data_IF_200480871173
#
_entry.id   IF_200480871173
#
_cell.length_a   1.000
_cell.length_b   1.000
_cell.length_c   1.000
_cell.angle_alpha   90.00
_cell.angle_beta   90.00
_cell.angle_gamma   90.00
#
_symmetry.space_group_name_H-M   'P 1'
#
loop_
_entity.id
_entity.type
_entity.pdbx_description
1 polymer ?
#
# COMPACT_ATOMS: atom_id res chain seq x y z
N UNK A 1 52.96 -30.45 -16.16
CA UNK A 1 52.67 -31.38 -16.97
C UNK A 1 51.67 -31.19 -18.70
N UNK A 2 51.93 -31.36 -19.63
CA UNK A 2 51.34 -30.69 -21.11
C UNK A 2 49.82 -30.89 -20.64
N UNK A 3 49.01 -31.63 -19.44
CA UNK A 3 47.60 -31.92 -19.33
C UNK A 3 47.33 -30.31 -18.18
N UNK A 4 48.27 -29.86 -17.67
CA UNK A 4 47.90 -28.86 -16.80
C UNK A 4 48.04 -27.43 -17.24
N UNK A 5 49.37 -27.59 -18.50
CA UNK A 5 48.93 -26.25 -19.02
C UNK A 5 47.63 -25.94 -20.31
N UNK A 6 47.44 -27.08 -20.81
CA UNK A 6 46.56 -27.54 -21.56
C UNK A 6 45.00 -26.70 -20.52
N UNK A 7 44.68 -27.40 -19.35
CA UNK A 7 43.85 -26.84 -18.24
C UNK A 7 43.89 -26.11 -17.96
N UNK A 8 44.71 -25.38 -17.62
CA UNK A 8 45.21 -23.74 -17.35
C UNK A 8 44.70 -22.67 -18.38
N UNK A 9 45.31 -23.08 -19.75
CA UNK A 9 44.26 -22.40 -21.00
C UNK A 9 43.70 -22.16 -20.99
N UNK A 10 42.83 -23.61 -21.05
CA UNK A 10 40.77 -24.22 -21.20
C UNK A 10 40.48 -23.11 -20.19
N UNK A 11 40.88 -23.35 -18.66
CA UNK A 11 40.20 -22.58 -17.65
C UNK A 11 39.98 -21.51 -17.88
N UNK A 12 41.46 -20.72 -18.10
CA UNK A 12 41.24 -19.00 -18.59
C UNK A 12 40.23 -18.89 -19.86
N UNK A 13 40.62 -19.80 -20.70
CA UNK A 13 39.48 -19.34 -21.93
C UNK A 13 37.95 -19.21 -21.20
N UNK A 14 37.62 -20.42 -20.86
CA UNK A 14 36.40 -20.64 -20.01
C UNK A 14 36.15 -19.81 -19.13
N UNK A 15 37.21 -19.12 -18.19
CA UNK A 15 36.92 -18.04 -17.11
C UNK A 15 37.24 -16.59 -18.10
N UNK A 16 36.95 -16.23 -19.06
CA UNK A 16 36.89 -15.28 -19.75
C UNK A 16 35.72 -15.21 -20.80
N UNK A 17 35.32 -16.61 -21.05
CA UNK A 17 33.77 -16.34 -21.78
C UNK A 17 32.59 -16.51 -20.73
N UNK A 18 33.19 -16.98 -19.68
CA UNK A 18 31.98 -17.21 -18.40
C UNK A 18 31.73 -15.84 -17.85
N UNK A 19 32.92 -14.58 -17.52
CA UNK A 19 33.22 -13.16 -17.07
C UNK A 19 32.32 -12.26 -18.30
N UNK A 20 32.29 -12.51 -19.52
CA UNK A 20 31.96 -11.66 -20.25
C UNK A 20 30.36 -12.30 -20.69
N UNK A 21 30.09 -13.21 -20.62
CA UNK A 21 28.17 -13.93 -19.83
C UNK A 21 27.83 -13.53 -19.10
N UNK A 22 28.53 -13.31 -17.98
CA UNK A 22 28.09 -12.68 -16.21
C UNK A 22 27.20 -11.51 -16.92
N UNK A 23 25.95 -11.51 -16.49
CA UNK A 23 25.03 -10.19 -16.89
C UNK A 23 25.53 -9.10 -15.99
N UNK A 24 26.02 -7.79 -16.26
CA UNK A 24 26.14 -6.57 -15.02
C UNK A 24 24.66 -6.65 -14.64
N UNK A 25 25.45 -6.60 -13.32
CA UNK A 25 23.88 -6.15 -12.10
C UNK A 25 24.33 -5.16 -11.09
N UNK A 26 23.37 -4.56 -10.51
CA UNK A 26 23.38 -3.12 -9.62
C UNK A 26 22.29 -3.52 -8.87
N UNK A 27 22.85 -2.87 -7.60
CA UNK A 27 22.31 -3.29 -5.95
C UNK A 27 21.21 -2.75 -6.00
N UNK A 28 20.12 -3.23 -4.92
CA UNK A 28 18.69 -2.77 -5.57
C UNK A 28 18.62 -2.84 -3.91
N UNK A 29 17.86 -1.90 -3.35
CA UNK A 29 17.44 -2.20 -1.85
C UNK A 29 15.64 -1.77 -1.73
N UNK A 30 14.93 -3.10 -1.23
CA UNK A 30 14.05 -3.47 -1.18
C UNK A 30 13.76 -2.93 0.89
N UNK A 31 12.79 -1.87 0.66
CA UNK A 31 12.16 -1.85 1.97
C UNK A 31 10.72 -2.12 2.46
N UNK A 32 10.60 -2.75 3.27
CA UNK A 32 9.17 -3.44 3.67
C UNK A 32 9.10 -2.71 4.72
N UNK A 33 7.51 -2.86 5.28
CA UNK A 33 7.18 -1.69 6.47
C UNK A 33 7.80 -2.72 7.85
N UNK A 34 8.64 -3.61 7.99
CA UNK A 34 9.04 -4.34 8.87
C UNK A 34 10.55 -4.85 8.65
N UNK A 35 11.42 -4.66 7.03
CA UNK A 35 12.55 -5.54 6.88
C UNK A 35 12.98 -4.46 6.14
N UNK A 36 14.79 -4.63 5.85
CA UNK A 36 15.32 -4.53 4.42
C UNK A 36 15.55 -5.34 3.88
N UNK A 37 15.84 -5.35 2.27
CA UNK A 37 16.66 -6.82 1.56
C UNK A 37 17.79 -5.62 0.62
N UNK A 38 18.37 -6.82 0.03
CA UNK A 38 19.27 -6.17 -0.45
C UNK A 38 19.69 -7.37 -1.62
N UNK A 39 19.53 -6.54 -3.42
CA UNK A 39 19.36 -7.98 -4.00
C UNK A 39 20.25 -7.68 -5.12
N UNK A 40 21.14 -8.14 -6.04
CA UNK A 40 21.63 -8.21 -7.30
C UNK A 40 20.51 -8.41 -8.02
N UNK A 41 20.39 -7.15 -9.01
CA UNK A 41 19.37 -7.10 -10.05
C UNK A 41 20.22 -7.21 -10.92
N UNK A 42 20.23 -7.56 -11.94
CA UNK A 42 20.87 -7.61 -13.29
C UNK A 42 19.97 -6.43 -14.34
N UNK A 43 21.12 -5.76 -15.71
CA UNK A 43 20.37 -4.51 -16.04
C UNK A 43 19.45 -4.61 -16.67
N UNK A 44 19.25 -6.10 -17.40
CA UNK A 44 18.41 -6.21 -18.08
C UNK A 44 17.10 -6.51 -17.42
N UNK A 45 16.93 -6.67 -16.51
CA UNK A 45 15.83 -7.20 -15.59
C UNK A 45 14.40 -6.35 -15.76
N UNK A 46 13.27 -6.65 -15.68
CA UNK A 46 12.12 -5.47 -16.02
C UNK A 46 11.50 -5.42 -14.55
N UNK A 47 10.44 -4.63 -14.27
CA UNK A 47 10.06 -4.28 -12.78
C UNK A 47 9.46 -5.71 -12.40
N UNK A 48 8.93 -6.87 -13.63
CA UNK A 48 8.10 -7.86 -12.92
C UNK A 48 9.57 -9.16 -12.59
N UNK A 49 10.14 -9.24 -13.10
CA UNK A 49 11.48 -10.14 -12.39
C UNK A 49 11.94 -9.36 -11.06
N UNK A 50 11.79 -8.25 -11.13
CA UNK A 50 12.49 -7.71 -9.53
C UNK A 50 10.98 -7.93 -8.57
N UNK A 51 10.20 -7.60 -9.15
CA UNK A 51 8.98 -7.76 -8.31
C UNK A 51 8.74 -8.65 -7.52
N UNK A 52 8.77 -9.99 -8.45
CA UNK A 52 8.52 -11.60 -8.13
C UNK A 52 9.93 -12.30 -7.55
N UNK A 53 10.93 -11.41 -7.36
CA UNK A 53 11.69 -12.62 -6.87
C UNK A 53 11.74 -11.87 -5.01
N UNK A 54 11.18 -10.48 -5.50
CA UNK A 54 10.84 -9.64 -3.68
C UNK A 54 9.49 -11.07 -3.22
N UNK A 55 8.81 -11.00 -3.74
CA UNK A 55 7.34 -12.06 -3.53
C UNK A 55 7.48 -13.33 -3.42
N UNK A 56 8.65 -13.72 -3.80
CA UNK A 56 9.08 -15.12 -3.42
C UNK A 56 9.83 -15.23 -2.16
N UNK A 57 11.05 -13.76 -2.52
CA UNK A 57 12.00 -13.86 -0.79
C UNK A 57 10.68 -13.73 0.24
N UNK A 58 9.80 -13.13 0.06
CA UNK A 58 8.81 -12.60 1.39
C UNK A 58 7.88 -14.03 1.42
N UNK A 59 7.63 -15.23 0.57
CA UNK A 59 6.68 -16.15 0.52
C UNK A 59 5.25 -15.44 0.29
N UNK A 60 4.96 -14.24 -0.22
CA UNK A 60 3.89 -13.68 -0.60
C UNK A 60 3.20 -13.87 -1.71
N UNK A 61 2.12 -14.75 -1.58
CA UNK A 61 1.25 -15.28 -3.08
C UNK A 61 0.31 -14.41 -3.77
N UNK A 62 -0.12 -13.65 -2.55
CA UNK A 62 -1.31 -12.80 -2.79
C UNK A 62 -0.53 -11.15 -3.08
N UNK A 63 0.14 -11.02 -4.38
CA UNK A 63 0.85 -10.19 -4.88
C UNK A 63 -0.08 -8.78 -5.54
N UNK A 64 -0.90 -9.34 -6.47
CA UNK A 64 -2.30 -8.28 -6.93
C UNK A 64 -2.24 -7.26 -5.93
N UNK A 65 -2.18 -6.68 -4.57
CA UNK A 65 -2.29 -5.83 -3.73
C UNK A 65 -1.12 -5.24 -3.87
N UNK A 66 0.19 -5.45 -4.06
CA UNK A 66 1.39 -5.03 -3.60
C UNK A 66 1.96 -4.20 -5.07
N UNK A 67 3.20 -3.18 -5.03
CA UNK A 67 3.96 -2.63 -5.89
C UNK A 67 5.40 -2.44 -5.30
N UNK A 68 6.01 -1.47 -6.25
CA UNK A 68 7.50 -1.08 -5.64
C UNK A 68 7.42 0.30 -6.04
N UNK A 69 7.21 0.67 -5.26
CA UNK A 69 6.78 2.71 -4.74
C UNK A 69 8.29 3.13 -4.46
N UNK A 70 8.61 4.20 -5.56
CA UNK A 70 9.62 4.93 -5.46
C UNK A 70 9.21 6.92 -5.82
N UNK A 71 9.61 7.64 -5.31
CA UNK A 71 9.58 8.98 -5.53
C UNK A 71 10.39 9.61 -6.04
N UNK A 72 9.50 10.61 -7.06
CA UNK A 72 10.53 11.49 -7.81
C UNK A 72 9.93 12.94 -7.91
N UNK A 73 10.70 13.74 -7.60
CA UNK A 73 10.17 15.29 -7.35
C UNK A 73 8.57 15.21 -6.28
N UNK A 74 8.61 15.05 -5.43
CA UNK A 74 7.75 14.42 -3.95
C UNK A 74 6.48 14.36 -4.90
N UNK A 75 6.68 13.15 -6.20
CA UNK A 75 6.09 11.98 -6.56
C UNK A 75 5.67 11.09 -6.51
N UNK A 76 4.75 10.37 -5.62
CA UNK A 76 5.14 8.41 -6.01
C UNK A 76 5.03 8.27 -7.14
N UNK A 77 5.82 7.27 -7.06
CA UNK A 77 5.71 6.81 -8.72
C UNK A 77 5.59 4.90 -8.63
N UNK A 78 5.27 4.42 -9.56
CA UNK A 78 5.05 2.78 -8.76
C UNK A 78 6.21 1.80 -9.99
N UNK A 79 6.58 0.58 -9.63
CA UNK A 79 7.64 0.33 -10.61
C UNK A 79 6.76 -0.28 -11.71
N UNK A 80 6.54 0.17 -13.08
CA UNK A 80 6.17 -0.87 -14.16
C UNK A 80 6.67 -2.08 -14.14
N UNK A 81 5.43 -2.86 -14.42
CA UNK A 81 6.19 -4.52 -14.70
C UNK A 81 6.79 -5.38 -15.90
N UNK A 82 6.43 -4.21 -16.97
CA UNK A 82 6.75 -4.73 -18.36
C UNK A 82 8.12 -3.41 -18.85
N UNK A 83 8.20 -3.00 -18.04
CA UNK A 83 10.00 -2.16 -18.15
C UNK A 83 10.71 -1.96 -17.49
N UNK A 84 11.81 -2.18 -18.23
CA UNK A 84 13.29 -2.38 -17.29
C UNK A 84 13.13 -1.22 -16.36
N UNK A 85 13.49 -2.11 -15.09
CA UNK A 85 14.31 -1.39 -13.77
C UNK A 85 14.65 -0.16 -13.90
N UNK A 86 16.15 -0.17 -14.80
CA UNK A 86 16.63 1.34 -14.81
C UNK A 86 16.21 2.12 -16.07
N UNK A 87 15.38 2.14 -16.85
CA UNK A 87 14.67 2.96 -17.44
C UNK A 87 13.47 3.79 -16.92
N UNK A 88 13.29 3.27 -16.03
CA UNK A 88 12.55 4.58 -14.50
C UNK A 88 13.08 5.50 -14.05
N UNK A 89 12.52 6.54 -13.62
CA UNK A 89 13.36 7.85 -13.55
C UNK A 89 13.32 7.42 -12.00
N UNK A 90 13.83 6.95 -11.44
CA UNK A 90 14.53 6.55 -10.59
C UNK A 90 15.77 7.10 -10.20
N UNK A 91 16.30 7.27 -8.96
CA UNK A 91 17.62 7.88 -8.48
C UNK A 91 18.70 6.72 -8.95
N UNK A 92 19.78 6.68 -9.51
CA UNK A 92 20.56 5.51 -10.01
C UNK A 92 21.29 5.75 -9.16
N UNK A 93 21.47 6.08 -7.82
CA UNK A 93 22.75 6.02 -6.59
C UNK A 93 22.22 5.00 -6.13
N UNK A 94 23.64 4.06 -5.92
CA UNK A 94 23.54 2.57 -5.29
C UNK A 94 23.37 2.52 -3.99
N UNK A 95 22.40 1.91 -2.95
CA UNK A 95 21.63 0.94 -3.62
C UNK A 95 20.46 1.85 -3.99
N UNK A 96 19.94 0.98 -5.42
CA UNK A 96 18.65 1.91 -5.78
C UNK A 96 17.45 1.23 -4.88
N UNK A 97 16.48 2.42 -4.53
CA UNK A 97 15.98 2.08 -3.07
C UNK A 97 14.16 2.21 -3.83
N UNK A 98 13.20 0.75 -3.36
CA UNK A 98 12.23 1.10 -3.40
C UNK A 98 11.75 0.31 -2.36
N UNK A 99 10.27 0.61 -2.15
CA UNK A 99 9.73 0.76 -0.84
C UNK A 99 8.26 -0.52 -1.16
N UNK A 100 8.13 -1.75 -0.56
CA UNK A 100 7.35 -2.82 -1.49
C UNK A 100 6.25 -2.10 -0.23
N UNK A 101 5.32 -1.64 -0.75
CA UNK A 101 3.56 -1.01 -0.18
C UNK A 101 2.41 -2.30 -0.64
N UNK A 102 1.22 -1.61 0.00
CA UNK A 102 0.31 -2.18 -0.44
C UNK A 102 -0.04 -1.12 -1.90
N UNK A 103 -0.93 -1.48 -3.03
CA UNK A 103 -1.36 -0.42 -4.02
C UNK A 103 -2.61 -0.19 -3.84
N UNK A 104 -3.01 -1.60 -4.07
CA UNK A 104 -4.62 -1.75 -3.90
C UNK A 104 -4.63 -1.86 -2.33
N UNK A 105 -6.03 -2.18 -2.32
CA UNK A 105 -6.82 -2.57 -0.77
C UNK A 105 -8.12 -3.27 -1.13
N UNK A 106 -7.87 -4.44 -0.23
CA UNK A 106 -9.17 -5.41 -0.88
C UNK A 106 -10.51 -4.33 0.30
N UNK A 107 -12.03 -4.86 -0.44
CA UNK A 107 -13.13 -4.04 0.58
C UNK A 107 -13.34 -4.77 1.31
N UNK A 108 -13.23 -6.34 1.53
CA UNK A 108 -12.85 -6.83 2.92
C UNK A 108 -12.40 -7.59 3.71
N UNK A 109 -11.41 -6.93 4.22
CA UNK A 109 -9.68 -7.50 4.32
C UNK A 109 -9.98 -8.77 5.03
N UNK A 110 -11.29 -9.18 6.06
CA UNK A 110 -11.31 -10.61 6.26
C UNK A 110 -11.65 -11.60 5.20
N UNK A 111 -12.54 -11.30 4.41
CA UNK A 111 -12.52 -12.41 3.46
C UNK A 111 -11.44 -12.50 2.21
N UNK A 112 -10.87 -11.23 1.68
CA UNK A 112 -9.98 -11.11 0.87
C UNK A 112 -8.60 -11.77 0.87
N UNK A 113 -7.99 -10.94 2.00
CA UNK A 113 -6.83 -11.41 2.62
C UNK A 113 -6.39 -12.58 3.30
N UNK A 114 -5.97 -13.87 2.53
CA UNK A 114 -6.00 -15.08 3.10
C UNK A 114 -4.31 -15.53 3.92
N UNK A 115 -3.31 -15.15 3.49
CA UNK A 115 -2.35 -15.35 3.96
C UNK A 115 -1.48 -14.20 5.11
N UNK A 116 -1.37 -15.14 6.17
CA UNK A 116 -0.53 -14.69 7.42
C UNK A 116 0.57 -12.64 7.52
N UNK A 117 1.05 -13.01 5.86
CA UNK A 117 1.89 -12.17 5.67
C UNK A 117 1.42 -10.92 4.99
N UNK A 118 0.60 -11.41 4.22
CA UNK A 118 -0.59 -10.34 3.43
C UNK A 118 -1.34 -9.23 4.48
N UNK A 119 -2.14 -9.91 5.35
CA UNK A 119 -2.79 -9.53 6.86
C UNK A 119 -1.72 -9.00 7.16
N UNK A 120 -0.53 -9.42 7.58
CA UNK A 120 0.37 -8.83 8.48
C UNK A 120 1.17 -7.13 8.04
N UNK A 121 1.61 -7.24 6.70
CA UNK A 121 2.08 -6.12 6.05
C UNK A 121 0.81 -5.41 5.85
N UNK A 122 -0.52 -5.41 5.61
CA UNK A 122 -1.36 -4.49 5.78
C UNK A 122 -1.64 -3.88 6.88
N UNK A 123 -1.78 -4.97 7.86
CA UNK A 123 -1.75 -4.03 9.02
C UNK A 123 -0.87 -3.20 9.78
N UNK A 124 0.58 -3.51 9.49
CA UNK A 124 1.79 -2.42 9.27
C UNK A 124 1.52 -1.08 8.89
N UNK A 125 1.06 -1.47 7.27
CA UNK A 125 1.08 -0.31 6.34
C UNK A 125 -0.23 0.65 7.06
N UNK A 126 -1.10 0.11 7.67
CA UNK A 126 -2.59 1.24 7.83
C UNK A 126 -2.10 1.51 9.05
N UNK A 127 -1.75 0.90 9.79
CA UNK A 127 -1.23 1.09 11.46
C UNK A 127 -0.80 2.66 11.30
N UNK A 128 0.68 2.09 10.37
CA UNK A 128 1.43 3.82 10.26
C UNK A 128 0.96 4.88 9.73
N UNK A 129 -0.15 4.66 8.38
CA UNK A 129 -0.93 5.18 7.78
C UNK A 129 -2.25 6.68 8.98
N UNK A 130 -2.47 5.74 10.06
CA UNK A 130 -3.07 6.15 11.21
C UNK A 130 -2.16 7.03 12.18
N UNK A 131 -1.48 6.33 12.53
CA UNK A 131 -0.25 7.19 13.55
C UNK A 131 0.19 8.33 12.81
N UNK A 132 0.91 8.40 11.42
CA UNK A 132 0.93 9.58 10.86
C UNK A 132 0.18 10.76 10.47
N UNK A 133 -1.33 10.49 10.61
CA UNK A 133 -2.53 11.08 10.51
C UNK A 133 -2.79 11.35 9.35
N UNK A 134 -1.97 9.93 7.93
CA UNK A 134 -2.45 9.95 6.62
C UNK A 134 -3.80 10.02 6.55
N UNK A 135 -4.67 9.04 7.70
CA UNK A 135 -6.01 8.73 7.36
C UNK A 135 -6.31 8.66 8.88
N UNK A 136 -7.19 9.94 9.18
CA UNK A 136 -8.50 9.89 9.84
C UNK A 136 -8.85 8.98 10.87
N UNK A 137 -9.07 9.46 12.26
CA UNK A 137 -9.02 7.87 13.16
C UNK A 137 -9.88 8.78 14.23
N UNK A 138 -11.09 8.93 14.71
CA UNK A 138 -11.72 9.63 15.48
C UNK A 138 -10.82 8.83 17.31
N UNK A 139 -10.90 9.68 17.89
CA UNK A 139 -9.92 9.29 19.62
C UNK A 139 -10.77 8.21 19.88
N UNK A 140 -12.22 7.60 20.27
CA UNK A 140 -12.05 6.35 20.70
C UNK A 140 -11.72 5.39 20.00
N UNK A 141 -11.73 5.06 18.07
CA UNK A 141 -11.62 4.24 17.82
C UNK A 141 -10.11 4.19 17.57
N UNK A 142 -9.13 5.22 17.71
CA UNK A 142 -8.20 5.38 17.84
C UNK A 142 -7.77 4.75 18.99
N UNK A 143 -8.11 4.64 20.56
CA UNK A 143 -7.84 3.87 21.52
C UNK A 143 -8.30 2.48 21.63
N UNK A 144 -8.99 2.08 20.45
CA UNK A 144 -9.75 0.53 20.32
C UNK A 144 -8.61 -0.13 19.52
N UNK A 145 -8.12 0.77 18.59
CA UNK A 145 -7.38 0.52 17.12
C UNK A 145 -5.60 -0.06 17.77
N UNK A 146 -5.56 0.72 19.11
CA UNK A 146 -4.07 0.68 19.81
C UNK A 146 -4.16 -0.25 20.54
N UNK A 147 -5.43 -0.47 21.65
CA UNK A 147 -5.24 -1.90 22.18
C UNK A 147 -5.25 -3.52 21.61
N UNK A 148 -6.04 -3.23 19.94
CA UNK A 148 -5.32 -4.21 19.11
C UNK A 148 -4.32 -4.71 18.99
N UNK A 149 -3.31 -3.38 18.58
CA UNK A 149 -2.41 -3.58 18.69
C UNK A 149 -1.34 -3.81 19.51
N UNK A 150 -1.78 -3.49 20.72
CA UNK A 150 -0.68 -3.88 21.80
C UNK A 150 -1.72 -5.27 22.05
N UNK A 151 -2.19 -6.08 22.14
CA UNK A 151 -2.89 -7.80 22.15
C UNK A 151 -2.01 -8.28 20.84
N UNK A 152 -1.63 -7.85 19.93
CA UNK A 152 -0.45 -8.53 18.32
C UNK A 152 0.51 -7.86 19.46
N UNK A 153 1.26 -7.07 19.64
CA UNK A 153 2.60 -7.04 20.09
C UNK A 153 2.90 -7.79 21.43
N UNK A 154 1.49 -7.64 22.74
CA UNK A 154 2.77 -8.67 24.06
C UNK A 154 1.84 -9.65 24.54
N UNK A 155 0.89 -10.34 23.61
CA UNK A 155 -0.37 -11.05 23.60
C UNK A 155 -1.10 -10.75 24.85
N UNK A 156 -1.64 -11.60 25.57
CA UNK A 156 -3.12 -11.15 26.63
C UNK A 156 -2.39 -10.67 27.53
N UNK A 157 -2.93 -9.75 28.30
CA UNK A 157 -2.92 -9.29 29.28
C UNK A 157 -3.11 -9.58 30.79
N UNK A 158 -1.62 -9.21 31.30
CA UNK A 158 -1.19 -10.09 32.33
C UNK A 158 -0.84 -8.74 33.39
N UNK A 159 -1.66 -8.52 34.56
CA UNK A 159 -1.45 -7.57 35.21
C UNK A 159 0.28 -7.69 36.33
N UNK A 160 0.51 -8.63 35.90
CA UNK A 160 1.78 -8.66 36.90
C UNK A 160 3.05 -8.78 36.35
N UNK A 161 2.73 -8.53 34.99
CA UNK A 161 3.61 -8.61 33.74
C UNK A 161 3.81 -7.11 33.28
N UNK A 162 2.52 -6.70 32.64
CA UNK A 162 2.07 -5.10 32.53
C UNK A 162 1.52 -4.33 33.42
N UNK A 163 2.69 -3.78 34.20
CA UNK A 163 2.65 -3.09 35.18
C UNK A 163 2.63 -1.66 35.09
N UNK A 164 1.57 -0.50 35.17
CA UNK A 164 1.83 1.27 34.88
C UNK A 164 3.30 1.41 34.82
N UNK A 165 2.91 1.49 32.92
CA UNK A 165 3.99 2.60 32.93
C UNK A 165 4.54 1.92 31.59
N UNK A 166 4.22 0.52 31.37
CA UNK A 166 4.55 -0.51 30.18
C UNK A 166 4.59 0.18 29.14
N UNK A 167 3.42 1.06 28.30
CA UNK A 167 3.27 0.93 27.42
C UNK A 167 3.84 3.12 26.68
N UNK A 168 4.82 3.20 28.15
CA UNK A 168 5.23 4.25 27.76
C UNK A 168 6.38 4.97 26.59
N UNK A 169 6.68 3.79 26.34
CA UNK A 169 7.70 4.11 24.66
C UNK A 169 7.38 3.74 23.71
N UNK A 170 5.77 3.47 23.96
CA UNK A 170 5.06 2.82 22.59
C UNK A 170 4.39 4.12 21.76
N UNK A 171 4.29 4.29 20.48
CA UNK A 171 3.60 5.37 19.83
C UNK A 171 2.27 4.13 19.66
N UNK A 172 1.17 4.71 20.34
CA UNK A 172 -0.11 4.26 20.15
C UNK A 172 -1.30 4.84 19.50
N UNK A 173 -1.25 6.20 19.44
CA UNK A 173 -1.95 7.05 19.46
C UNK A 173 -1.81 8.13 18.47
N UNK A 174 -2.50 9.13 17.63
CA UNK A 174 -1.93 9.89 16.76
C UNK A 174 -1.65 11.07 17.83
N UNK A 175 -1.16 12.02 17.39
CA UNK A 175 -0.52 13.27 18.05
C UNK A 175 -1.99 14.45 18.26
N UNK A 176 -2.60 14.53 17.23
CA UNK A 176 -3.37 15.03 17.03
C UNK A 176 -5.02 14.27 18.20
N UNK A 177 -4.94 13.14 18.25
CA UNK A 177 -5.83 12.48 19.36
C UNK A 177 -5.16 13.20 20.70
N UNK A 178 -4.06 12.86 21.36
CA UNK A 178 -3.61 13.19 22.67
C UNK A 178 -3.59 14.41 22.40
N UNK A 179 -3.51 15.50 21.58
CA UNK A 179 -3.59 16.69 22.05
C UNK A 179 -5.09 17.59 22.22
N UNK A 180 -5.49 17.05 21.69
CA UNK A 180 -7.35 17.18 22.35
C UNK A 180 -7.77 16.93 23.30
N UNK A 181 -7.20 16.37 24.16
CA UNK A 181 -7.63 15.97 25.70
C UNK A 181 -6.82 16.67 26.46
N UNK A 182 -7.22 16.79 27.61
CA UNK A 182 -5.91 17.14 28.65
C UNK A 182 -5.79 16.10 29.38
N UNK A 183 -4.90 15.15 28.97
CA UNK A 183 -5.23 13.36 29.56
C UNK A 183 -3.66 13.36 29.84
N UNK A 184 -2.56 12.87 30.53
CA UNK A 184 -1.66 12.19 30.98
C UNK A 184 -1.41 11.09 30.15
N UNK A 185 -0.34 10.55 29.77
CA UNK A 185 0.10 9.55 29.42
C UNK A 185 -0.43 8.80 29.76
N UNK A 186 -0.09 8.22 31.26
CA UNK A 186 -0.96 7.38 32.04
C UNK A 186 -2.47 7.28 32.29
N UNK A 187 -2.89 8.52 31.85
CA UNK A 187 -4.16 8.17 31.71
C UNK A 187 -4.81 7.51 30.16
N UNK A 188 -4.13 7.97 29.22
CA UNK A 188 -4.12 7.30 27.71
C UNK A 188 -4.00 5.63 28.14
N UNK A 189 -2.83 5.07 28.80
CA UNK A 189 -2.50 3.64 28.87
C UNK A 189 -3.60 3.01 29.73
N UNK A 190 -4.38 3.81 30.68
CA UNK A 190 -4.97 2.75 31.36
C UNK A 190 -6.21 2.68 30.45
N UNK A 191 -7.14 3.91 29.52
CA UNK A 191 -7.75 3.63 28.75
C UNK A 191 -7.83 2.66 27.64
N UNK A 192 -6.49 2.82 26.64
CA UNK A 192 -5.94 1.47 26.47
C UNK A 192 -5.46 0.33 26.94
N UNK A 193 -5.67 -0.36 28.23
CA UNK A 193 -5.83 -1.74 28.96
C UNK A 193 -6.73 -1.78 29.25
N UNK A 194 -7.74 -1.00 29.52
CA UNK A 194 -8.81 -1.33 29.64
C UNK A 194 -9.69 -2.11 28.51
N UNK A 195 -9.23 -1.81 27.46
CA UNK A 195 -9.88 -2.52 26.08
C UNK A 195 -8.92 -3.80 25.77
N UNK A 196 -7.27 -3.78 25.90
CA UNK A 196 -6.65 -4.56 25.53
C UNK A 196 -7.10 -5.67 26.68
N UNK A 197 -7.34 -5.58 28.10
CA UNK A 197 -7.50 -6.33 28.80
C UNK A 197 -8.84 -7.75 28.30
N UNK A 198 -9.76 -6.70 27.52
CA UNK A 198 -11.42 -7.57 26.72
C UNK A 198 -10.53 -8.62 25.66
N UNK A 199 -9.56 -7.96 25.32
CA UNK A 199 -8.91 -8.95 24.02
C UNK A 199 -8.53 -10.18 24.18
N UNK A 200 -8.39 -10.79 25.89
CA UNK A 200 -7.92 -12.11 25.81
C UNK A 200 -8.10 -12.90 25.02
N UNK A 201 -7.13 -13.89 24.50
CA UNK A 201 -7.21 -15.08 24.10
C UNK A 201 -6.90 -15.08 22.06
N UNK A 202 -6.66 -13.69 21.95
CA UNK A 202 -6.43 -13.37 20.66
C UNK A 202 -5.37 -13.93 20.49
N UNK A 203 -5.07 -14.22 19.42
CA UNK A 203 -3.46 -14.39 19.02
C UNK A 203 -3.31 -13.45 17.83
N UNK A 204 -2.07 -13.53 17.66
CA UNK A 204 -1.52 -11.99 17.22
C UNK A 204 -2.21 -11.87 15.66
N UNK A 205 -2.25 -12.80 15.12
CA UNK A 205 -3.10 -12.70 13.63
C UNK A 205 -4.23 -12.22 13.48
N UNK A 206 -5.15 -12.85 14.75
CA UNK A 206 -6.25 -12.47 15.01
C UNK A 206 -6.90 -10.87 15.38
N UNK A 207 -5.73 -10.46 16.57
CA UNK A 207 -5.93 -9.14 16.54
C UNK A 207 -5.66 -8.02 15.75
N UNK A 208 -3.97 -8.21 14.69
CA UNK A 208 -4.39 -7.67 13.83
C UNK A 208 -5.20 -7.81 12.55
N UNK A 209 -6.15 -8.62 12.81
CA UNK A 209 -7.11 -8.40 11.19
C UNK A 209 -8.39 -7.89 12.04
N UNK A 210 -8.55 -7.61 13.31
CA UNK A 210 -9.30 -7.11 14.44
C UNK A 210 -9.13 -5.64 14.07
N UNK A 211 -8.45 -5.11 14.17
CA UNK A 211 -7.53 -3.84 13.69
C UNK A 211 -7.54 -3.47 12.31
N UNK A 212 -7.79 -4.07 11.47
CA UNK A 212 -8.02 -4.30 9.97
C UNK A 212 -9.46 -3.86 9.84
N UNK A 213 -10.13 -4.67 10.60
CA UNK A 213 -11.69 -4.60 9.95
C UNK A 213 -12.16 -3.13 10.73
N UNK A 214 -12.20 -2.65 12.09
CA UNK A 214 -12.16 -1.40 12.26
C UNK A 214 -11.99 -0.63 11.34
N UNK A 215 -10.31 -0.49 11.18
CA UNK A 215 -9.59 0.35 10.26
C UNK A 215 -10.32 0.60 8.64
N UNK A 216 -10.37 -0.67 8.31
CA UNK A 216 -11.44 -0.68 6.53
C UNK A 216 -12.67 0.78 6.65
N UNK A 217 -13.48 0.64 7.92
CA UNK A 217 -14.50 1.45 8.05
C UNK A 217 -14.13 2.83 7.94
N UNK A 218 -13.06 3.28 8.20
CA UNK A 218 -12.61 4.96 8.38
C UNK A 218 -13.11 5.30 7.00
N UNK A 219 -13.32 6.69 7.03
CA UNK A 219 -13.54 7.27 5.48
C UNK A 219 -12.61 7.76 4.68
N UNK A 220 -11.44 7.36 5.29
CA UNK A 220 -10.36 7.73 4.43
C UNK A 220 -9.29 6.21 3.94
N UNK A 221 -9.82 5.67 4.90
CA UNK A 221 -8.96 4.18 4.36
C UNK A 221 -8.99 3.59 2.83
N UNK A 222 -7.38 3.45 2.83
CA UNK A 222 -7.85 3.28 0.77
C UNK A 222 -7.89 4.28 0.14
N UNK A 223 -8.16 5.21 0.33
CA UNK A 223 -8.41 6.49 -0.62
C UNK A 223 -7.01 6.86 -1.05
N UNK A 224 -6.45 7.25 -2.25
CA UNK A 224 -5.76 8.10 -2.85
C UNK A 224 -6.16 9.11 -3.23
N UNK A 225 -5.70 10.08 -2.81
CA UNK A 225 -6.46 11.95 -2.70
C UNK A 225 -6.01 12.77 -3.96
N UNK A 226 -6.12 13.42 -4.72
CA UNK A 226 -5.07 13.85 -5.50
C UNK A 226 -6.04 15.48 -5.60
N UNK A 227 -5.06 16.73 -6.17
CA UNK A 227 -5.69 18.07 -6.13
C UNK A 227 -6.34 18.02 -7.58
N UNK A 228 -7.47 18.33 -7.80
CA UNK A 228 -7.45 18.29 -9.22
C UNK A 228 -8.81 20.10 -9.41
N UNK A 229 -9.35 19.98 -10.67
CA UNK A 229 -10.05 21.18 -10.99
C UNK A 229 -10.68 20.96 -12.25
N UNK A 230 -12.24 21.44 -11.99
CA UNK A 230 -13.24 20.81 -12.71
C UNK A 230 -13.23 21.87 -13.85
N UNK A 231 -14.28 21.94 -14.79
CA UNK A 231 -14.00 22.35 -16.01
C UNK A 231 -14.32 24.16 -15.89
N UNK A 232 -14.86 24.21 -14.29
CA UNK A 232 -14.75 26.22 -14.23
C UNK A 232 -13.69 26.38 -13.41
N UNK A 233 -12.42 25.70 -13.10
CA UNK A 233 -10.96 26.09 -13.00
C UNK A 233 -11.39 25.80 -11.29
N UNK A 234 -12.81 25.51 -10.70
CA UNK A 234 -12.43 24.87 -9.17
C UNK A 234 -11.63 24.24 -8.83
N UNK A 235 -11.36 24.22 -7.32
CA UNK A 235 -10.36 23.64 -7.02
C UNK A 235 -10.94 22.14 -6.53
N UNK A 236 -11.04 21.33 -6.57
CA UNK A 236 -11.65 19.83 -5.67
C UNK A 236 -10.53 19.09 -5.63
N UNK A 237 -11.04 17.95 -4.93
CA UNK A 237 -9.95 17.02 -4.41
C UNK A 237 -10.97 15.49 -5.22
N UNK A 238 -9.68 14.80 -6.31
CA UNK A 238 -10.21 13.30 -6.39
C UNK A 238 -9.75 11.93 -5.77
N UNK A 239 -10.58 11.18 -5.09
CA UNK A 239 -10.53 9.99 -3.98
C UNK A 239 -10.71 9.04 -5.16
N UNK A 240 -9.69 8.05 -5.49
CA UNK A 240 -9.68 6.63 -6.23
C UNK A 240 -9.46 6.17 -5.41
N UNK A 241 -10.14 4.93 -4.73
CA UNK A 241 -10.41 3.83 -3.87
C UNK A 241 -10.62 2.59 -4.58
N UNK A 242 -10.60 1.40 -4.02
CA UNK A 242 -11.32 0.32 -4.08
C UNK A 242 -12.94 -0.38 -4.63
N UNK A 243 -13.52 1.02 -4.26
CA UNK A 243 -14.83 0.86 -4.87
C UNK A 243 -15.25 1.87 -6.01
N UNK A 244 -14.65 3.00 -6.64
CA UNK A 244 -14.43 3.66 -7.40
C UNK A 244 -13.90 4.93 -7.32
N UNK A 245 -14.29 6.25 -8.32
CA UNK A 245 -13.82 7.61 -7.78
C UNK A 245 -15.25 8.49 -7.18
N UNK A 246 -14.80 9.33 -6.24
CA UNK A 246 -14.90 10.39 -5.37
C UNK A 246 -14.36 11.04 -5.49
N UNK A 247 -15.54 12.55 -5.48
CA UNK A 247 -15.43 14.18 -5.76
C UNK A 247 -15.62 14.88 -4.39
N UNK A 248 -14.47 14.99 -3.90
CA UNK A 248 -14.25 15.97 -2.50
C UNK A 248 -14.19 17.54 -2.65
N UNK A 249 -14.64 18.51 -1.40
CA UNK A 249 -14.61 19.59 -1.07
C UNK A 249 -13.25 19.48 -0.69
N UNK A 250 -12.50 20.31 -0.98
CA UNK A 250 -10.82 20.39 -0.38
C UNK A 250 -10.44 20.14 0.80
N UNK A 251 -11.61 20.93 1.57
CA UNK A 251 -11.56 21.02 2.98
C UNK A 251 -11.99 20.06 3.88
N UNK A 252 -12.84 19.50 3.05
CA UNK A 252 -13.73 18.10 3.08
C UNK A 252 -13.36 16.49 2.81
N UNK A 253 -12.28 15.85 3.35
CA UNK A 253 -11.79 14.31 3.09
C UNK A 253 -12.54 13.26 3.12
N UNK A 254 -13.50 13.32 4.09
CA UNK A 254 -14.34 12.28 4.70
C UNK A 254 -15.60 11.87 3.83
N UNK A 255 -16.52 13.10 3.76
CA UNK A 255 -17.87 12.98 2.83
C UNK A 255 -17.72 13.10 1.10
N UNK A 256 -17.61 12.54 0.44
CA UNK A 256 -17.71 12.98 -0.61
C UNK A 256 -18.75 13.81 -1.25
N UNK A 257 -18.30 14.71 -2.18
CA UNK A 257 -20.00 15.36 -2.85
C UNK A 257 -20.72 14.61 -3.72
N UNK A 258 -19.65 13.80 -4.43
CA UNK A 258 -19.98 12.87 -6.31
C UNK A 258 -19.49 11.82 -5.79
N UNK A 259 -20.02 10.77 -5.80
CA UNK A 259 -19.14 9.47 -5.96
C UNK A 259 -19.72 8.34 -7.17
N UNK A 260 -18.73 8.02 -7.76
CA UNK A 260 -18.70 7.37 -8.98
C UNK A 260 -18.53 5.47 -8.77
N UNK A 261 -19.01 4.77 -8.63
CA UNK A 261 -18.76 3.62 -8.27
C UNK A 261 -18.04 2.84 -9.83
N UNK A 262 -17.00 2.08 -9.76
CA UNK A 262 -16.69 1.35 -10.53
C UNK A 262 -17.80 0.83 -11.76
N UNK A 263 -18.68 0.00 -11.29
CA UNK A 263 -19.70 -0.63 -11.89
C UNK A 263 -21.06 0.31 -12.42
N UNK A 264 -21.00 1.88 -12.31
CA UNK A 264 -21.90 2.51 -12.72
C UNK A 264 -20.99 3.92 -13.76
N UNK A 265 -19.96 3.32 -14.42
CA UNK A 265 -18.99 3.98 -14.73
C UNK A 265 -18.83 3.22 -16.36
N UNK A 266 -19.20 4.09 -17.07
CA UNK A 266 -18.91 3.13 -19.13
C UNK A 266 -17.75 3.70 -19.20
N UNK A 267 -17.24 4.61 -18.73
CA UNK A 267 -15.64 4.70 -19.56
C UNK A 267 -14.91 5.49 -18.40
N UNK A 268 -13.64 5.63 -18.77
CA UNK A 268 -12.74 6.81 -18.35
C UNK A 268 -12.05 7.27 -19.24
N UNK A 269 -11.61 8.36 -19.85
CA UNK A 269 -11.10 8.75 -21.08
C UNK A 269 -10.34 10.25 -20.14
N UNK A 270 -8.94 9.77 -21.12
CA UNK A 270 -7.92 11.14 -20.67
C UNK A 270 -7.11 11.55 -22.54
N UNK A 271 -7.66 12.62 -22.86
CA UNK A 271 -7.24 13.26 -23.64
C UNK A 271 -6.88 14.69 -23.74
N UNK A 272 -5.88 15.41 -24.07
CA UNK A 272 -5.56 16.75 -24.22
C UNK A 272 -4.97 17.33 -22.59
N UNK A 273 -4.76 15.71 -21.88
CA UNK A 273 -4.68 16.82 -20.52
C UNK A 273 -5.97 16.60 -19.57
N UNK A 274 -7.12 16.28 -20.13
CA UNK A 274 -8.25 16.25 -19.45
C UNK A 274 -8.37 14.63 -19.23
N UNK A 275 -9.42 14.54 -17.94
CA UNK A 275 -9.86 13.30 -17.60
C UNK A 275 -11.49 13.78 -18.25
N UNK A 276 -12.53 12.45 -18.44
CA UNK A 276 -13.57 12.51 -18.38
C UNK A 276 -14.02 11.46 -17.75
N UNK A 277 -14.75 11.15 -17.08
CA UNK A 277 -15.41 10.55 -16.31
C UNK A 277 -17.06 10.27 -17.08
N UNK A 278 -17.42 9.20 -17.70
CA UNK A 278 -18.49 9.09 -18.62
C UNK A 278 -19.38 7.80 -17.38
N UNK A 279 -20.87 8.30 -17.07
CA UNK A 279 -21.59 7.60 -15.84
C UNK A 279 -22.40 6.63 -16.81
N UNK A 280 -22.61 5.35 -16.34
CA UNK A 280 -23.38 4.52 -17.15
C UNK A 280 -24.72 4.90 -17.48
N UNK A 281 -25.74 5.48 -16.69
CA UNK A 281 -26.71 6.03 -16.79
C UNK A 281 -26.62 7.71 -17.55
N UNK A 282 -27.24 7.68 -18.42
CA UNK A 282 -26.80 8.64 -20.20
C UNK A 282 -27.55 10.01 -19.05
N UNK A 283 -28.36 10.24 -17.94
CA UNK A 283 -29.29 11.27 -17.40
C UNK A 283 -27.74 11.67 -16.85
N UNK A 284 -27.47 10.90 -16.19
CA UNK A 284 -26.12 11.49 -15.28
C UNK A 284 -24.95 12.27 -16.19
N UNK A 285 -25.06 13.84 -16.26
CA UNK A 285 -23.68 14.27 -16.57
C UNK A 285 -22.24 13.77 -16.55
N UNK A 286 -21.69 13.82 -17.40
CA UNK A 286 -19.94 13.61 -17.96
C UNK A 286 -19.49 14.40 -17.08
N UNK A 287 -18.40 14.00 -16.19
CA UNK A 287 -17.55 14.79 -15.39
C UNK A 287 -16.38 15.00 -15.77
N UNK A 288 -15.53 16.00 -16.09
CA UNK A 288 -13.99 16.74 -16.69
C UNK A 288 -13.72 17.23 -15.37
N UNK A 289 -12.07 17.03 -15.68
CA UNK A 289 -11.20 17.50 -14.35
C UNK A 289 -9.40 16.82 -15.11
N UNK A 290 -9.01 18.25 -14.76
CA UNK A 290 -7.99 18.14 -14.93
C UNK A 290 -6.76 18.27 -13.55
N UNK A 291 -5.37 17.58 -13.31
CA UNK A 291 -4.65 17.93 -12.38
C UNK A 291 -3.58 18.69 -12.97
N UNK A 292 -2.62 18.90 -12.04
CA UNK A 292 -1.25 19.83 -12.56
C UNK A 292 -0.39 19.10 -13.14
N UNK A 293 -0.10 17.60 -13.06
CA UNK A 293 1.37 17.40 -13.66
C UNK A 293 0.73 16.09 -14.32
N UNK A 294 1.70 15.54 -15.54
CA UNK A 294 1.88 14.46 -16.29
C UNK A 294 2.10 13.28 -15.69
N UNK A 295 2.68 13.31 -14.42
CA UNK A 295 3.21 12.31 -13.44
C UNK A 295 1.94 11.79 -12.75
N UNK A 296 1.40 12.98 -12.40
CA UNK A 296 0.13 12.81 -11.31
C UNK A 296 -1.08 12.17 -12.42
N UNK A 297 -1.17 12.08 -13.42
CA UNK A 297 -2.27 12.07 -14.59
C UNK A 297 -1.69 10.49 -14.38
N UNK A 298 -0.44 10.09 -14.89
CA UNK A 298 0.15 8.80 -15.22
C UNK A 298 -0.56 7.96 -14.08
N UNK A 299 -0.06 8.08 -12.50
CA UNK A 299 -0.51 7.69 -11.57
C UNK A 299 -1.79 7.64 -11.05
N UNK A 300 -2.76 9.10 -11.89
CA UNK A 300 -4.33 8.54 -11.62
C UNK A 300 -5.12 7.28 -12.40
N UNK A 301 -4.47 7.23 -14.24
CA UNK A 301 -5.00 6.99 -14.68
C UNK A 301 -4.31 5.12 -14.21
N UNK A 302 -3.14 4.62 -13.87
CA UNK A 302 -2.62 3.27 -13.30
C UNK A 302 -3.85 3.00 -12.30
N UNK A 303 -3.87 3.45 -11.06
CA UNK A 303 -4.88 3.46 -9.91
C UNK A 303 -6.14 3.13 -9.95
N UNK A 304 -6.71 4.16 -11.24
CA UNK A 304 -8.22 4.05 -11.59
C UNK A 304 -8.07 2.32 -13.01
N UNK A 305 -7.42 2.46 -13.39
CA UNK A 305 -7.25 0.83 -14.17
C UNK A 305 -6.86 -0.48 -13.62
N UNK A 306 -6.12 -0.31 -12.30
CA UNK A 306 -5.84 -1.36 -11.65
C UNK A 306 -7.02 -1.54 -10.56
N UNK A 307 -7.91 -0.64 -9.66
CA UNK A 307 -8.98 -0.71 -8.88
C UNK A 307 -10.25 -1.49 -9.47
N UNK A 308 -10.42 -1.08 -10.81
CA UNK A 308 -11.37 -1.36 -11.33
C UNK A 308 -11.60 -2.28 -12.01
N UNK A 309 -10.08 -3.18 -12.26
CA UNK A 309 -9.50 -4.84 -12.70
C UNK A 309 -10.18 -5.34 -11.53
N UNK A 310 -9.74 -4.97 -10.31
CA UNK A 310 -10.03 -5.85 -9.33
C UNK A 310 -11.39 -5.96 -8.88
N UNK A 311 -11.96 -4.67 -9.20
CA UNK A 311 -13.64 -4.60 -8.65
C UNK A 311 -14.31 -5.60 -9.86
N UNK A 312 -13.92 -5.67 -10.94
CA UNK A 312 -14.41 -6.87 -11.35
C UNK A 312 -14.20 -8.03 -11.50
N UNK A 313 -13.02 -8.39 -11.40
CA UNK A 313 -12.63 -9.44 -10.94
C UNK A 313 -13.14 -10.65 -9.59
N UNK A 314 -13.57 -9.69 -8.51
CA UNK A 314 -14.39 -9.97 -7.14
C UNK A 314 -15.63 -10.61 -7.87
N UNK A 315 -16.20 -9.52 -8.21
CA UNK A 315 -18.08 -9.57 -8.93
C UNK A 315 -17.81 -11.16 -10.11
N UNK A 316 -17.01 -11.25 -10.88
CA UNK A 316 -16.59 -12.31 -11.85
C UNK A 316 -16.70 -13.71 -10.58
N UNK A 317 -15.29 -13.62 -9.65
CA UNK A 317 -15.45 -14.49 -8.92
C UNK A 317 -16.77 -15.08 -8.23
N UNK A 318 -17.26 -14.20 -7.69
CA UNK A 318 -18.65 -14.47 -6.97
C UNK A 318 -19.66 -14.93 -7.81
N UNK A 319 -19.99 -14.18 -8.77
CA UNK A 319 -20.60 -14.86 -9.82
C UNK A 319 -20.34 -15.76 -10.21
N UNK A 320 -19.65 -17.05 -10.25
CA UNK A 320 -19.00 -18.26 -10.89
C UNK A 320 -19.08 -19.25 -9.56
N UNK A 321 -18.73 -18.30 -8.03
CA UNK A 321 -19.01 -19.39 -7.03
C UNK A 321 -20.93 -19.47 -6.63
N UNK A 322 -21.48 -18.66 -7.19
CA UNK A 322 -22.84 -18.44 -7.04
C UNK A 322 -23.18 -19.88 -8.18
N UNK A 323 -22.71 -19.80 -9.66
CA UNK A 323 -23.55 -20.68 -10.05
C UNK A 323 -23.05 -22.21 -10.05
N UNK A 324 -22.14 -22.08 -9.14
CA UNK A 324 -21.81 -23.56 -8.50
C UNK A 324 -22.55 -24.20 -7.48
#
# INVERSE_FOLDING_TARGET
>A
GPGSMAGAIASRMSFSSLKRKQPKTFTVRIVTMDAEMEFNCEMKWKGKDLFDLVCRTLGLRETWFFGLQYTIKDTVAWLKMDKKVLDHDVSKEEPVTFHFLAKFYPENAEEELVQEITQHLFFLQVKKQILDEKVYCPPEASVLLASYAVQAKYGDYDPSVHKRGFLAQEELLPKRVINLYQMTPEMWEERITAWYAEHRGRARDEAEMEYLKIAQDLEMYGVNYFTIRNKKGTELLLGVDALGLHIYDPENRLTPKISFPWNEIRNISYSDKEFTIKPLDKKIDVFKFNSSKLRVNKLILQLCIGNHDLFMRRRKADSLEVQQ
#
